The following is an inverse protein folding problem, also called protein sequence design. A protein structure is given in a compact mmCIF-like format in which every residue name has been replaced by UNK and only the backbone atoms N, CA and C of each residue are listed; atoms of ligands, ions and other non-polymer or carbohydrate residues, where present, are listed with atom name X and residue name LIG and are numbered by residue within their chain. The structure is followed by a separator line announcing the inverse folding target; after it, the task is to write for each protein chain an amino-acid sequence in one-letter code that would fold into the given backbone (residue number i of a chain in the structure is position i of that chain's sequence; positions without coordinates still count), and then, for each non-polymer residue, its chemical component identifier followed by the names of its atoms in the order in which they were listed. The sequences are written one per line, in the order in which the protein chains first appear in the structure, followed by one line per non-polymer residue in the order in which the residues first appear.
data_IF_078141920307
#
_entry.id   IF_078141920307
#
_cell.length_a   1.000
_cell.length_b   1.000
_cell.length_c   1.000
_cell.angle_alpha   90.00
_cell.angle_beta   90.00
_cell.angle_gamma   90.00
#
_symmetry.space_group_name_H-M   'P 1'
#
loop_
_entity.id
_entity.type
_entity.pdbx_description
1 polymer ?
#
# COMPACT_ATOMS: atom_id res chain seq x y z
N UNK A 1 -17.46 -35.98 -38.18
CA UNK A 1 -17.20 -34.62 -37.37
C UNK A 1 -17.34 -34.69 -36.19
N UNK A 2 -16.50 -34.66 -35.01
CA UNK A 2 -16.77 -34.18 -33.69
C UNK A 2 -16.20 -32.96 -33.47
N UNK A 3 -16.66 -32.07 -33.36
CA UNK A 3 -16.39 -30.79 -32.64
C UNK A 3 -16.47 -30.67 -31.01
N UNK A 4 -14.93 -30.56 -30.84
CA UNK A 4 -14.81 -30.41 -29.28
C UNK A 4 -14.97 -29.55 -29.17
N UNK A 5 -15.36 -29.41 -28.00
CA UNK A 5 -16.14 -27.59 -27.25
C UNK A 5 -15.13 -27.50 -26.68
N UNK A 6 -13.92 -26.85 -26.74
CA UNK A 6 -12.74 -26.10 -25.98
C UNK A 6 -13.53 -25.57 -24.83
N UNK A 7 -13.68 -26.29 -23.47
CA UNK A 7 -14.10 -25.99 -22.16
C UNK A 7 -13.19 -24.77 -22.26
N UNK A 8 -12.88 -23.16 -22.24
CA UNK A 8 -12.46 -22.48 -21.70
C UNK A 8 -12.34 -21.93 -19.82
N UNK A 9 -11.24 -22.48 -19.22
CA UNK A 9 -11.07 -22.59 -18.12
C UNK A 9 -11.01 -20.78 -17.72
N UNK A 10 -12.17 -20.20 -17.31
CA UNK A 10 -12.07 -19.11 -17.24
C UNK A 10 -10.91 -18.84 -16.29
N UNK A 11 -9.97 -17.58 -15.89
CA UNK A 11 -9.00 -17.69 -14.46
C UNK A 11 -9.89 -17.11 -13.39
N UNK A 12 -10.26 -18.43 -12.42
CA UNK A 12 -10.69 -18.21 -11.04
C UNK A 12 -9.82 -16.58 -10.53
N UNK A 13 -11.06 -15.71 -11.01
CA UNK A 13 -10.76 -14.59 -10.11
C UNK A 13 -10.57 -14.80 -8.45
N UNK A 14 -9.93 -14.37 -7.96
CA UNK A 14 -9.62 -14.53 -6.63
C UNK A 14 -11.06 -13.88 -5.76
N UNK A 15 -11.07 -14.94 -4.44
CA UNK A 15 -12.17 -14.51 -3.97
C UNK A 15 -12.32 -12.74 -3.39
N UNK A 16 -11.30 -12.01 -3.06
CA UNK A 16 -11.01 -11.07 -2.75
C UNK A 16 -11.14 -9.57 -4.35
N UNK A 17 -11.54 -10.41 -4.85
CA UNK A 17 -11.30 -9.92 -6.63
C UNK A 17 -12.63 -9.15 -6.75
N UNK A 18 -13.70 -9.96 -6.07
CA UNK A 18 -14.92 -10.25 -6.58
C UNK A 18 -15.57 -9.23 -4.82
N UNK A 19 -14.73 -8.69 -4.00
CA UNK A 19 -15.45 -8.17 -3.08
C UNK A 19 -14.67 -7.00 -2.64
N UNK A 20 -13.80 -6.64 -3.12
CA UNK A 20 -12.88 -5.27 -3.02
C UNK A 20 -13.09 -4.58 -4.64
N UNK A 21 -12.86 -3.57 -4.70
CA UNK A 21 -13.12 -2.61 -5.93
C UNK A 21 -11.75 -2.16 -6.52
N UNK A 22 -10.78 -2.68 -7.91
CA UNK A 22 -9.40 -2.27 -7.90
C UNK A 22 -9.20 -0.62 -7.28
N UNK A 23 -10.15 0.21 -7.79
CA UNK A 23 -9.59 1.69 -6.75
C UNK A 23 -9.36 1.30 -5.42
N UNK A 24 -10.17 0.45 -4.62
CA UNK A 24 -9.82 0.20 -3.11
C UNK A 24 -8.77 -0.38 -2.76
N UNK A 25 -8.45 -1.32 -3.88
CA UNK A 25 -7.03 -1.96 -3.79
C UNK A 25 -5.82 -1.39 -4.06
N UNK A 26 -6.25 -0.18 -5.06
CA UNK A 26 -4.90 0.84 -4.85
C UNK A 26 -4.66 1.92 -4.19
N UNK A 27 -5.77 2.15 -3.10
CA UNK A 27 -6.04 2.62 -1.86
C UNK A 27 -5.32 2.02 -0.67
N UNK A 28 -5.42 1.19 -0.86
CA UNK A 28 -5.20 0.29 0.58
C UNK A 28 -3.36 0.22 0.34
N UNK A 29 -3.67 0.27 -0.89
CA UNK A 29 -1.79 -0.28 -1.69
C UNK A 29 -0.88 1.09 -1.12
N UNK A 30 -1.53 2.02 -1.61
CA UNK A 30 -0.69 3.75 -0.99
C UNK A 30 -0.87 4.05 0.27
N UNK A 31 -2.01 3.62 0.89
CA UNK A 31 -1.48 3.50 2.27
C UNK A 31 -0.86 2.93 2.90
N UNK A 32 -0.68 1.52 2.77
CA UNK A 32 0.50 0.35 3.21
C UNK A 32 2.09 1.04 2.94
N UNK A 33 1.85 1.91 1.96
CA UNK A 33 3.68 2.60 1.54
C UNK A 33 3.45 4.00 2.27
N UNK A 34 2.51 4.79 2.61
CA UNK A 34 2.35 5.84 3.30
C UNK A 34 3.08 5.59 4.99
N UNK A 35 2.33 4.45 5.38
CA UNK A 35 2.29 4.37 7.00
C UNK A 35 3.71 3.52 6.44
N UNK A 36 4.42 2.97 6.31
CA UNK A 36 5.63 2.37 5.96
C UNK A 36 7.01 3.52 6.27
N UNK A 37 6.67 4.25 4.80
CA UNK A 37 7.62 5.51 4.96
C UNK A 37 7.47 6.57 6.05
N UNK A 38 6.42 7.27 6.84
CA UNK A 38 6.30 7.58 7.79
C UNK A 38 7.06 7.33 9.03
N UNK A 39 6.50 6.14 9.02
CA UNK A 39 7.08 5.28 10.43
C UNK A 39 8.65 5.19 10.30
N UNK A 40 9.36 4.73 8.93
CA UNK A 40 10.63 4.57 9.06
C UNK A 40 11.74 6.03 8.84
N UNK A 41 10.82 6.82 8.59
CA UNK A 41 11.46 8.42 8.93
C UNK A 41 11.85 8.53 10.61
N UNK A 42 10.26 8.66 10.97
CA UNK A 42 10.23 8.57 12.38
C UNK A 42 11.16 7.86 13.34
N UNK A 43 11.21 6.41 13.04
CA UNK A 43 12.15 5.33 13.87
C UNK A 43 13.40 5.85 13.63
N UNK A 44 13.73 6.47 12.78
CA UNK A 44 15.31 7.09 12.37
C UNK A 44 15.29 7.98 13.04
N UNK A 45 14.49 9.03 12.87
CA UNK A 45 14.79 10.29 14.09
C UNK A 45 14.42 9.63 15.52
N UNK A 46 13.83 9.02 16.12
CA UNK A 46 14.28 8.44 17.49
C UNK A 46 15.32 8.20 17.77
N UNK A 47 16.12 7.24 16.58
CA UNK A 47 17.11 6.40 16.82
C UNK A 47 18.15 7.77 16.97
N UNK A 48 18.54 9.11 16.41
CA UNK A 48 19.04 10.16 17.02
C UNK A 48 18.42 10.94 17.83
N UNK A 49 17.51 10.94 18.17
CA UNK A 49 16.73 12.21 19.52
C UNK A 49 17.02 11.43 20.77
N UNK A 50 16.97 10.11 20.74
CA UNK A 50 17.37 8.83 22.04
C UNK A 50 15.29 8.96 22.47
N UNK A 51 15.08 9.66 21.81
CA UNK A 51 13.25 9.15 21.51
C UNK A 51 12.82 7.37 21.51
N UNK A 52 11.76 6.91 22.16
CA UNK A 52 11.17 5.68 21.64
C UNK A 52 10.31 5.60 20.59
N UNK A 53 10.03 4.70 19.31
CA UNK A 53 9.77 5.19 18.22
C UNK A 53 8.66 3.40 18.75
N UNK A 54 7.31 3.62 18.62
CA UNK A 54 6.32 2.54 18.86
C UNK A 54 5.59 2.07 17.43
N UNK A 55 5.94 1.22 16.87
CA UNK A 55 5.27 0.79 15.68
C UNK A 55 3.89 0.80 15.41
N UNK A 56 3.29 0.03 17.03
CA UNK A 56 1.82 -0.40 17.37
C UNK A 56 1.18 1.10 17.44
N UNK A 57 1.48 2.25 18.14
CA UNK A 57 1.23 3.44 18.63
C UNK A 57 0.98 4.01 16.88
N UNK A 58 2.15 4.26 16.26
CA UNK A 58 2.19 4.81 14.89
C UNK A 58 1.22 4.41 14.31
N UNK A 59 1.40 2.72 14.18
CA UNK A 59 0.01 2.05 13.34
C UNK A 59 -1.55 2.27 13.58
N UNK A 60 -1.31 2.52 14.68
CA UNK A 60 -3.02 3.18 15.23
C UNK A 60 -3.54 4.50 14.79
N UNK A 61 -2.65 5.59 15.05
CA UNK A 61 -2.27 6.67 14.70
C UNK A 61 -3.10 6.90 13.67
N UNK A 62 -1.95 6.57 12.43
CA UNK A 62 -1.77 6.56 11.25
C UNK A 62 -3.62 6.17 10.38
N UNK A 63 -3.91 4.80 10.90
CA UNK A 63 -4.89 3.78 10.64
C UNK A 63 -5.94 5.17 11.00
N UNK A 64 -6.07 5.97 12.60
CA UNK A 64 -6.91 6.14 12.49
C UNK A 64 -7.61 7.57 11.55
N UNK A 65 -6.05 8.42 11.25
CA UNK A 65 -6.14 9.53 10.48
C UNK A 65 -6.72 9.45 9.20
N UNK A 66 -5.99 8.46 8.76
CA UNK A 66 -5.71 8.29 7.29
C UNK A 66 -7.25 7.18 6.45
N UNK A 67 -7.82 6.44 7.67
CA UNK A 67 -9.14 5.28 7.27
C UNK A 67 -9.56 5.67 6.28
N UNK A 68 -10.67 7.20 6.34
CA UNK A 68 -11.50 8.00 5.17
C UNK A 68 -10.62 8.36 3.80
N UNK A 69 -9.39 8.75 4.25
CA UNK A 69 -8.55 9.31 3.08
C UNK A 69 -9.15 8.84 1.53
N UNK A 70 -9.23 9.71 0.58
CA UNK A 70 -9.28 9.15 -0.36
C UNK A 70 -8.39 8.85 -1.64
N UNK A 71 -7.94 7.68 -2.15
CA UNK A 71 -6.95 7.35 -3.20
C UNK A 71 -6.29 8.67 -4.03
N UNK A 72 -7.12 9.80 -4.52
CA UNK A 72 -6.00 10.78 -4.83
C UNK A 72 -5.49 11.63 -3.91
N UNK A 73 -6.10 11.88 -2.95
CA UNK A 73 -5.38 12.63 -2.03
C UNK A 73 -4.07 12.10 -0.99
N UNK A 74 -4.03 10.80 -1.48
CA UNK A 74 -3.22 9.83 -0.79
C UNK A 74 -1.95 9.69 -1.79
N UNK A 75 -1.91 10.05 -3.23
CA UNK A 75 -1.59 9.57 -4.23
C UNK A 75 -0.70 11.34 -3.97
N UNK A 76 -1.63 12.21 -3.69
CA UNK A 76 -0.86 13.92 -3.73
C UNK A 76 0.27 13.86 -2.54
N UNK A 77 -0.28 12.80 -1.30
CA UNK A 77 0.36 13.48 -0.17
C UNK A 77 1.87 12.27 -0.40
N UNK A 78 1.40 11.01 -0.79
CA UNK A 78 3.09 10.49 -1.99
C UNK A 78 3.97 10.84 -2.62
N UNK A 79 3.66 11.87 -3.33
CA UNK A 79 3.97 12.82 -4.64
C UNK A 79 4.81 13.86 -3.34
N UNK A 80 3.99 14.55 -2.55
CA UNK A 80 4.38 15.33 -2.08
C UNK A 80 5.88 15.53 -0.70
N UNK A 81 5.76 14.27 -0.22
CA UNK A 81 5.57 13.83 1.20
C UNK A 81 7.74 12.70 0.50
N UNK A 82 7.24 11.79 -0.04
CA UNK A 82 8.14 10.82 -0.95
C UNK A 82 8.60 11.47 -2.34
N UNK A 83 8.50 11.77 -3.03
CA UNK A 83 8.33 12.21 -4.16
C UNK A 83 8.04 11.18 -5.17
N UNK A 84 7.05 10.62 -4.61
CA UNK A 84 6.27 9.42 -5.76
C UNK A 84 4.97 10.19 -6.34
N UNK A 85 5.79 9.86 -7.61
CA UNK A 85 4.74 10.84 -8.84
C UNK A 85 3.43 10.23 -8.94
N UNK A 86 3.04 8.87 -9.28
CA UNK A 86 2.04 8.33 -9.35
C UNK A 86 2.08 6.80 -9.25
N UNK A 87 1.38 6.20 -9.28
CA UNK A 87 0.76 4.75 -8.70
C UNK A 87 2.26 3.70 -9.21
N UNK A 88 2.88 3.61 -10.43
CA UNK A 88 3.66 2.88 -10.64
C UNK A 88 5.04 3.06 -9.71
N UNK A 89 5.29 4.51 -9.32
CA UNK A 89 6.65 4.93 -8.53
C UNK A 89 6.04 4.19 -7.10
N UNK A 90 4.74 4.31 -6.67
CA UNK A 90 4.07 3.40 -5.62
C UNK A 90 4.40 2.05 -5.54
N UNK A 91 4.13 1.65 -6.34
CA UNK A 91 4.19 0.23 -6.62
C UNK A 91 5.54 -0.34 -6.37
N UNK A 92 6.69 0.66 -7.32
CA UNK A 92 8.16 -0.07 -6.86
C UNK A 92 8.45 -0.08 -5.54
N UNK A 93 7.76 1.21 -4.76
CA UNK A 93 8.60 2.00 -3.40
C UNK A 93 7.75 0.44 -2.46
N UNK A 94 6.64 0.07 -3.04
CA UNK A 94 6.09 -1.10 -1.72
C UNK A 94 6.86 -2.58 -2.43
N UNK A 95 7.31 -2.66 -3.24
CA UNK A 95 8.10 -4.41 -3.53
C UNK A 95 9.66 -3.71 -2.35
N UNK A 96 10.21 -2.43 -2.24
CA UNK A 96 11.33 -1.92 -2.06
C UNK A 96 11.15 -2.51 -0.26
N UNK A 97 10.11 -2.43 0.31
CA UNK A 97 9.34 -2.55 1.64
C UNK A 97 9.67 -3.84 1.75
N UNK A 98 8.76 -4.80 1.10
CA UNK A 98 9.18 -5.49 1.58
C UNK A 98 10.55 -6.92 1.21
N UNK A 99 11.57 -6.02 0.70
CA UNK A 99 12.30 -6.59 -0.16
C UNK A 99 13.58 -6.54 1.47
N UNK A 100 12.82 -5.08 2.19
CA UNK A 100 14.00 -4.62 2.98
C UNK A 100 12.99 -5.08 4.62
N UNK A 101 11.85 -6.05 4.33
CA UNK A 101 11.46 -6.15 5.73
C UNK A 101 12.39 -7.46 5.76
N UNK A 102 13.34 -7.98 6.58
CA UNK A 102 13.55 -9.33 6.65
C UNK A 102 14.34 -9.25 8.11
#
# INVERSE_FOLDING_TARGET
MTRKSQVQVQPKAKALDRVIPYTEKLRLMTLEVLREESGRELESAAQWSGEEFDWKVHNAEFRKDYKETPLSELIQKAKLLYGLADLDAIKVRRKLHKHFSC
#
